data_IF_177354878788
#
_entry.id   IF_177354878788
#
_cell.length_a   1.000
_cell.length_b   1.000
_cell.length_c   1.000
_cell.angle_alpha   90.00
_cell.angle_beta   90.00
_cell.angle_gamma   90.00
#
_symmetry.space_group_name_H-M   'P 1'
#
loop_
_entity.id
_entity.type
_entity.pdbx_description
1 polymer ?
#
# COMPACT_ATOMS: atom_id res chain seq x y z
N UNK A 1 -17.04 29.48 -13.06
CA UNK A 1 -16.80 28.18 -13.13
C UNK A 1 -15.65 27.87 -11.65
N UNK A 2 -15.69 27.81 -10.56
CA UNK A 2 -14.51 27.39 -10.10
C UNK A 2 -14.53 26.03 -10.12
N UNK A 3 -13.01 25.91 -11.04
CA UNK A 3 -12.12 24.71 -10.63
C UNK A 3 -12.34 23.81 -9.59
N UNK A 4 -13.45 22.89 -9.71
CA UNK A 4 -13.16 21.88 -8.62
C UNK A 4 -11.86 20.95 -8.73
N UNK A 5 -10.78 21.48 -7.38
CA UNK A 5 -10.10 21.36 -6.76
C UNK A 5 -9.56 19.42 -7.16
N UNK A 6 -9.35 18.84 -8.06
CA UNK A 6 -8.67 17.39 -7.86
C UNK A 6 -8.64 17.33 -5.66
N UNK A 7 -9.65 16.80 -5.47
CA UNK A 7 -9.64 15.83 -3.85
C UNK A 7 -7.94 15.34 -4.21
N UNK A 8 -7.28 15.89 -3.07
CA UNK A 8 -6.16 15.31 -2.61
C UNK A 8 -6.91 13.92 -2.13
N UNK A 9 -6.10 12.61 -2.88
CA UNK A 9 -6.44 11.16 -2.69
C UNK A 9 -5.55 11.01 -1.78
N UNK A 10 -6.11 9.95 -1.06
CA UNK A 10 -5.29 9.25 0.34
C UNK A 10 -5.48 8.04 0.54
N UNK A 11 -4.43 7.29 0.20
CA UNK A 11 -3.60 5.83 0.50
C UNK A 11 -3.43 6.04 1.83
N UNK A 12 -3.19 4.28 2.36
CA UNK A 12 -2.00 3.74 3.04
C UNK A 12 -1.32 2.74 2.48
N UNK A 13 -0.18 3.17 3.33
CA UNK A 13 0.69 2.23 2.75
C UNK A 13 0.90 0.88 3.30
N UNK A 14 1.14 -0.31 2.83
CA UNK A 14 1.34 -0.93 3.51
C UNK A 14 1.86 -2.40 3.15
N UNK A 15 2.96 -3.59 3.96
CA UNK A 15 3.88 -4.10 3.30
C UNK A 15 2.99 -5.47 3.71
N UNK A 16 3.41 -6.13 3.04
CA UNK A 16 3.21 -8.03 3.19
C UNK A 16 4.56 -8.53 3.62
N UNK A 17 4.26 -9.18 5.12
CA UNK A 17 5.74 -10.04 5.30
C UNK A 17 5.32 -11.00 5.05
N UNK A 18 6.27 -11.86 4.68
CA UNK A 18 6.61 -13.45 4.56
C UNK A 18 7.19 -14.32 5.75
N UNK A 19 6.03 -15.22 7.22
CA UNK A 19 6.33 -15.81 7.57
C UNK A 19 6.55 -17.49 7.45
N UNK A 20 7.28 -18.13 7.90
CA UNK A 20 7.07 -19.00 8.38
C UNK A 20 6.52 -19.74 9.84
N UNK A 21 5.37 -20.22 10.08
CA UNK A 21 4.61 -20.76 11.34
C UNK A 21 4.23 -22.33 11.16
N UNK A 22 4.87 -23.12 12.16
CA UNK A 22 4.81 -24.99 11.82
C UNK A 22 4.78 -25.30 10.73
N UNK A 23 5.70 -24.50 10.02
CA UNK A 23 5.78 -25.24 8.45
C UNK A 23 4.65 -24.78 7.40
N UNK A 24 3.69 -23.93 7.56
CA UNK A 24 3.12 -22.81 7.03
C UNK A 24 3.80 -21.83 6.69
N UNK A 25 3.75 -21.34 5.47
CA UNK A 25 3.96 -19.98 4.63
C UNK A 25 2.67 -19.38 4.80
N UNK A 26 2.95 -18.14 5.79
CA UNK A 26 1.56 -17.41 5.92
C UNK A 26 2.36 -15.92 5.74
N UNK A 27 0.90 -14.95 5.69
CA UNK A 27 1.52 -13.53 5.07
C UNK A 27 0.72 -12.47 6.48
N UNK A 28 1.40 -11.54 6.69
CA UNK A 28 0.77 -10.32 7.69
C UNK A 28 1.21 -9.05 6.74
N UNK A 29 -0.39 -8.62 7.11
CA UNK A 29 -0.29 -7.05 6.38
C UNK A 29 -0.06 -5.94 7.34
N UNK A 30 1.23 -5.31 7.56
CA UNK A 30 1.77 -3.69 8.00
C UNK A 30 1.24 -3.02 7.52
N UNK A 31 0.69 -2.32 8.40
CA UNK A 31 0.58 -0.37 7.54
C UNK A 31 1.82 0.15 8.12
N UNK A 32 2.51 0.34 7.48
CA UNK A 32 3.75 1.38 7.38
C UNK A 32 3.24 2.78 7.68
N UNK A 33 2.38 3.40 6.59
CA UNK A 33 2.57 4.87 6.52
C UNK A 33 1.22 5.28 5.89
N UNK A 34 1.29 6.40 5.36
CA UNK A 34 0.20 7.12 4.27
C UNK A 34 1.43 7.59 3.23
N UNK A 35 0.19 7.59 2.42
CA UNK A 35 0.63 8.52 1.22
C UNK A 35 -1.07 9.20 0.61
N UNK A 36 -0.35 10.18 -0.07
CA UNK A 36 -1.21 11.26 -0.71
C UNK A 36 -0.62 12.21 -2.61
N UNK A 37 -1.86 11.85 -3.06
CA UNK A 37 -1.50 12.25 -4.43
C UNK A 37 -1.62 13.53 -4.79
N UNK A 38 -0.73 13.72 -5.27
CA UNK A 38 -0.75 15.66 -5.93
C UNK A 38 -1.98 16.11 -6.85
N UNK A 39 -2.53 17.08 -6.32
CA UNK A 39 -3.14 17.79 -7.21
C UNK A 39 -2.40 18.12 -9.02
N UNK A 40 -0.86 18.21 -8.79
CA UNK A 40 -0.17 18.22 -9.96
C UNK A 40 0.42 17.10 -10.75
N UNK A 41 0.40 16.00 -9.72
CA UNK A 41 0.93 15.09 -10.13
C UNK A 41 1.87 14.34 -9.34
N UNK A 42 2.22 13.03 -8.97
CA UNK A 42 2.94 12.71 -7.73
C UNK A 42 2.41 11.99 -6.57
N UNK A 43 3.18 11.61 -6.11
CA UNK A 43 2.98 10.94 -5.01
C UNK A 43 3.91 11.33 -3.60
N UNK A 44 3.13 11.76 -2.27
CA UNK A 44 4.00 12.25 -1.14
C UNK A 44 3.66 10.67 -0.81
N UNK A 45 4.58 10.13 -0.32
CA UNK A 45 4.66 9.32 0.90
C UNK A 45 5.14 9.81 2.40
N UNK A 46 4.58 8.96 3.13
CA UNK A 46 4.82 9.88 5.06
C UNK A 46 5.04 7.91 5.34
N UNK A 47 6.42 8.26 5.75
CA UNK A 47 6.64 6.79 6.85
C UNK A 47 7.10 7.65 7.87
N UNK A 48 6.62 7.08 9.12
CA UNK A 48 6.65 7.49 10.48
C UNK A 48 8.47 6.75 11.06
N UNK A 49 8.58 8.10 11.71
CA UNK A 49 10.63 7.70 12.26
C UNK A 49 10.46 6.76 12.93
N UNK A 50 11.66 5.89 12.89
CA UNK A 50 11.97 4.08 13.59
C UNK A 50 11.14 3.85 12.65
N UNK A 51 10.66 3.67 11.64
CA UNK A 51 10.34 2.43 10.48
C UNK A 51 11.07 2.47 9.41
N UNK A 52 12.17 1.51 9.28
CA UNK A 52 12.84 1.58 8.23
C UNK A 52 12.35 0.01 7.16
N UNK A 53 11.67 0.32 6.05
CA UNK A 53 11.26 -0.62 4.98
C UNK A 53 12.04 -1.13 3.70
N UNK A 54 12.25 -2.46 4.10
CA UNK A 54 12.96 -2.97 2.97
C UNK A 54 11.94 -4.05 2.23
N UNK A 55 12.18 -3.80 0.43
CA UNK A 55 10.65 -4.40 -0.31
C UNK A 55 9.99 -3.36 -1.01
N UNK A 56 8.97 -4.08 -0.86
CA UNK A 56 7.76 -4.01 -2.02
C UNK A 56 6.77 -3.24 -0.93
N UNK A 57 6.51 -2.52 -1.52
CA UNK A 57 5.04 -1.08 -0.80
C UNK A 57 4.19 -1.49 -1.51
N UNK A 58 2.99 -1.17 -1.09
CA UNK A 58 1.99 -1.65 -1.80
C UNK A 58 1.05 -0.18 -1.11
N UNK A 59 0.53 0.77 -2.19
CA UNK A 59 -0.48 2.03 -1.81
C UNK A 59 -1.77 1.72 -1.81
N UNK A 60 -2.75 1.60 -0.76
CA UNK A 60 -3.95 1.30 -0.78
C UNK A 60 -5.29 2.32 -1.03
N UNK A 61 -6.06 2.37 -1.38
CA UNK A 61 -7.02 3.61 -1.27
C UNK A 61 -7.57 3.30 0.01
N UNK A 62 -7.83 4.50 0.94
CA UNK A 62 -8.19 4.58 2.56
C UNK A 62 -9.64 3.77 2.59
N UNK A 63 -10.34 4.81 1.71
CA UNK A 63 -11.79 4.59 1.65
C UNK A 63 -12.50 3.29 1.30
N UNK A 64 -11.66 2.52 0.84
CA UNK A 64 -11.81 1.07 -0.01
C UNK A 64 -11.94 0.09 1.55
N UNK A 65 -13.22 -0.13 1.78
CA UNK A 65 -12.86 -1.68 2.39
C UNK A 65 -12.17 -3.16 1.81
N UNK A 66 -11.23 -3.35 1.86
CA UNK A 66 -10.60 -4.41 1.74
C UNK A 66 -10.16 -5.62 3.05
N UNK A 67 -10.33 -6.77 2.04
CA UNK A 67 -10.18 -7.79 3.57
C UNK A 67 -8.76 -8.31 3.37
N UNK A 68 -8.05 -8.72 4.32
CA UNK A 68 -6.67 -9.05 4.27
C UNK A 68 -5.91 -9.95 2.54
N UNK A 69 -7.19 -10.78 2.18
CA UNK A 69 -7.34 -11.88 1.04
C UNK A 69 -7.21 -10.93 0.01
N UNK A 70 -8.17 -9.90 -0.32
CA UNK A 70 -8.17 -8.88 -1.24
C UNK A 70 -6.98 -8.46 -1.80
N UNK A 71 -5.88 -7.56 -0.87
CA UNK A 71 -4.74 -7.18 -0.39
C UNK A 71 -3.72 -8.24 -1.07
N UNK A 72 -3.76 -9.09 -0.65
CA UNK A 72 -3.12 -10.71 -0.48
C UNK A 72 -2.87 -10.53 -2.11
N UNK A 73 -4.53 -10.80 -2.86
CA UNK A 73 -4.21 -11.05 -4.18
C UNK A 73 -3.76 -10.06 -5.13
N UNK A 74 -4.38 -8.66 -4.72
CA UNK A 74 -3.74 -8.03 -5.37
C UNK A 74 -2.45 -7.29 -5.09
N UNK A 75 -1.91 -7.86 -4.04
CA UNK A 75 -0.37 -7.48 -4.17
C UNK A 75 0.41 -8.90 -5.12
N UNK A 76 -0.14 -9.83 -5.49
CA UNK A 76 0.54 -10.65 -5.65
C UNK A 76 0.38 -10.36 -7.14
N UNK A 77 -0.99 -10.49 -7.72
CA UNK A 77 -1.33 -9.81 -9.22
C UNK A 77 -0.17 -8.41 -9.74
N UNK A 78 -0.43 -7.43 -8.83
CA UNK A 78 0.72 -6.37 -8.95
C UNK A 78 2.76 -7.08 -9.02
N UNK A 79 3.25 -7.71 -8.41
CA UNK A 79 3.77 -8.34 -7.98
C UNK A 79 4.20 -9.68 -9.42
N UNK A 80 3.80 -9.74 -9.87
CA UNK A 80 3.33 -10.63 -11.29
C UNK A 80 3.29 -9.41 -12.17
N UNK A 81 2.24 -8.15 -12.54
CA UNK A 81 2.09 -7.60 -13.87
C UNK A 81 3.38 -6.54 -13.57
N UNK A 82 4.17 -5.95 -12.45
CA UNK A 82 5.29 -5.24 -12.69
C UNK A 82 6.46 -5.67 -11.61
N UNK A 83 6.75 -7.24 -11.68
CA UNK A 83 8.08 -7.86 -11.34
C UNK A 83 8.66 -8.90 -12.60
N UNK A 84 9.67 -8.68 -12.83
CA UNK A 84 10.32 -9.44 -13.18
C UNK A 84 11.03 -10.88 -12.29
#
# INVERSE_FOLDING_TARGET
MAAKLKSTERYELIVFENFEYKGQKRHKVHRVGSATASSKGGYVLYIPAGIALTGRVMMVPEKTPFTELDLLDAYHSAAEEYGA
#
